data_IF_538978158262
#
_entry.id   IF_538978158262
#
_cell.length_a   1.000
_cell.length_b   1.000
_cell.length_c   1.000
_cell.angle_alpha   90.00
_cell.angle_beta   90.00
_cell.angle_gamma   90.00
#
_symmetry.space_group_name_H-M   'P 1'
#
loop_
_entity.id
_entity.type
_entity.pdbx_description
1 polymer ?
#
# COMPACT_ATOMS: atom_id res chain seq x y z
N UNK A 1 -59.73 -30.20 5.13
CA UNK A 1 -58.30 -30.26 5.26
C UNK A 1 -57.92 -30.37 3.50
N UNK A 2 -57.04 -29.42 3.45
CA UNK A 2 -56.67 -28.64 1.73
C UNK A 2 -54.69 -28.88 2.08
N UNK A 3 -53.73 -29.88 2.02
CA UNK A 3 -52.75 -29.40 2.75
C UNK A 3 -51.92 -29.28 1.21
N UNK A 4 -51.10 -27.89 0.78
CA UNK A 4 -50.89 -28.22 -0.06
C UNK A 4 -48.99 -27.75 0.25
N UNK A 5 -48.15 -28.63 -0.34
CA UNK A 5 -46.94 -28.84 -0.28
C UNK A 5 -46.38 -28.45 -1.16
N UNK A 6 -46.09 -27.45 -1.56
CA UNK A 6 -44.61 -26.36 -1.89
C UNK A 6 -43.44 -27.07 -1.48
N UNK A 7 -42.80 -27.87 -2.50
CA UNK A 7 -41.90 -28.41 -2.40
C UNK A 7 -40.23 -26.94 -2.69
N UNK A 8 -39.34 -26.28 -1.88
CA UNK A 8 -38.96 -25.20 -2.39
C UNK A 8 -37.34 -26.56 -3.07
N UNK A 9 -37.36 -26.05 -4.00
CA UNK A 9 -35.99 -26.51 -4.49
C UNK A 9 -34.87 -25.62 -4.06
N UNK A 10 -33.83 -25.59 -3.25
CA UNK A 10 -32.33 -24.88 -2.63
C UNK A 10 -31.42 -25.06 -4.28
N UNK A 11 -31.65 -24.36 -5.18
CA UNK A 11 -30.49 -23.92 -5.46
C UNK A 11 -28.92 -23.31 -4.89
N UNK A 12 -28.23 -24.51 -4.99
CA UNK A 12 -26.99 -24.12 -4.31
C UNK A 12 -26.20 -23.41 -5.77
N UNK A 13 -25.99 -22.19 -5.64
CA UNK A 13 -24.94 -21.23 -5.81
C UNK A 13 -23.46 -21.67 -5.43
N UNK A 14 -22.55 -21.87 -6.27
CA UNK A 14 -21.01 -22.28 -6.39
C UNK A 14 -21.02 -20.96 -5.95
N UNK A 15 -20.02 -20.21 -5.15
CA UNK A 15 -19.41 -18.93 -4.95
C UNK A 15 -18.00 -19.44 -5.34
N UNK A 16 -18.00 -18.81 -6.77
CA UNK A 16 -16.59 -19.15 -6.91
C UNK A 16 -15.53 -17.74 -6.85
N UNK A 17 -15.06 -18.28 -5.69
CA UNK A 17 -13.78 -17.00 -5.40
C UNK A 17 -13.05 -16.84 -6.47
N UNK A 18 -13.23 -15.15 -6.85
CA UNK A 18 -12.14 -14.97 -8.07
C UNK A 18 -10.72 -14.32 -7.22
N UNK A 19 -9.93 -15.11 -7.07
CA UNK A 19 -8.64 -14.35 -6.53
C UNK A 19 -7.88 -13.89 -7.49
N UNK A 20 -8.26 -12.91 -7.73
CA UNK A 20 -7.33 -12.07 -8.98
C UNK A 20 -6.38 -11.43 -7.96
N UNK A 21 -5.37 -11.96 -8.08
CA UNK A 21 -3.89 -11.04 -7.30
C UNK A 21 -3.37 -9.55 -8.49
N UNK A 22 -4.44 -9.07 -8.68
CA UNK A 22 -3.87 -7.80 -9.38
C UNK A 22 -2.99 -7.28 -8.35
N UNK A 23 -1.41 -6.68 -9.05
CA UNK A 23 -1.06 -5.92 -8.85
C UNK A 23 -1.41 -4.46 -8.73
N UNK A 24 -2.37 -3.78 -7.77
CA UNK A 24 -2.84 -2.70 -7.77
C UNK A 24 -2.11 -1.28 -7.59
N UNK A 25 -1.63 -1.35 -9.45
CA UNK A 25 -1.05 -0.17 -9.87
C UNK A 25 -2.20 1.12 -10.48
N UNK A 26 -2.33 2.08 -9.60
CA UNK A 26 -3.22 3.02 -10.02
C UNK A 26 -2.68 3.94 -11.31
N UNK A 27 -3.21 3.23 -12.52
CA UNK A 27 -3.11 3.98 -13.72
C UNK A 27 -3.26 5.12 -13.94
N UNK A 28 -4.23 5.76 -13.47
CA UNK A 28 -5.24 7.24 -13.42
C UNK A 28 -4.66 8.20 -13.22
N UNK A 29 -3.43 7.84 -12.17
CA UNK A 29 -2.64 8.73 -11.79
C UNK A 29 -1.23 8.85 -12.23
N UNK A 30 -0.80 9.58 -13.11
CA UNK A 30 0.93 9.67 -13.34
C UNK A 30 1.25 10.97 -13.09
N UNK A 31 2.71 10.70 -12.63
CA UNK A 31 3.58 11.69 -11.98
C UNK A 31 4.81 11.44 -12.82
N UNK A 32 4.99 12.94 -12.85
CA UNK A 32 6.68 13.09 -13.31
C UNK A 32 7.91 12.72 -12.90
N UNK A 33 8.01 12.31 -11.48
CA UNK A 33 8.93 11.90 -10.49
C UNK A 33 8.71 10.74 -9.69
N UNK A 34 9.12 10.39 -9.21
CA UNK A 34 8.88 9.08 -7.84
C UNK A 34 9.10 9.59 -6.33
N UNK A 35 9.15 11.18 -6.23
CA UNK A 35 9.03 12.03 -5.11
C UNK A 35 7.69 12.74 -5.21
N UNK A 36 7.52 12.99 -6.10
CA UNK A 36 5.60 13.22 -6.89
C UNK A 36 4.55 11.94 -6.55
N UNK A 37 5.03 10.61 -6.61
CA UNK A 37 4.08 9.74 -5.93
C UNK A 37 4.38 9.24 -4.78
N UNK A 38 5.02 9.96 -4.41
CA UNK A 38 5.22 9.76 -2.38
C UNK A 38 4.61 11.20 -1.63
N UNK A 39 4.61 12.31 -2.87
CA UNK A 39 3.82 13.58 -2.09
C UNK A 39 2.23 13.29 -2.38
N UNK A 40 2.12 12.88 -3.75
CA UNK A 40 0.59 13.35 -3.94
C UNK A 40 -0.26 12.16 -4.18
N UNK A 41 0.51 10.86 -4.11
CA UNK A 41 0.20 9.23 -4.42
C UNK A 41 -1.28 9.40 -3.41
N UNK A 42 -2.50 8.86 -3.93
CA UNK A 42 -3.78 8.77 -2.81
C UNK A 42 -3.75 7.97 -2.17
N UNK A 43 -2.78 6.42 -1.93
CA UNK A 43 -3.01 5.69 -0.67
C UNK A 43 -1.95 6.41 0.09
N UNK A 44 -0.88 6.45 -0.20
CA UNK A 44 0.26 6.94 0.49
C UNK A 44 -0.20 7.92 1.08
N UNK A 45 -0.66 9.44 0.61
CA UNK A 45 -1.23 10.33 1.48
C UNK A 45 -2.49 9.99 2.66
N UNK A 46 -3.62 8.86 1.96
CA UNK A 46 -3.91 8.38 3.50
C UNK A 46 -3.83 7.64 4.61
N UNK A 47 -2.66 7.29 3.58
CA UNK A 47 -1.82 6.31 5.13
C UNK A 47 -0.92 7.44 6.07
N UNK A 48 -0.20 8.24 5.21
CA UNK A 48 0.70 9.22 6.08
C UNK A 48 -0.32 10.23 6.75
N UNK A 49 -1.73 10.82 6.44
CA UNK A 49 -3.09 11.33 6.89
C UNK A 49 -2.77 10.30 8.27
N UNK A 50 -3.29 9.17 8.02
CA UNK A 50 -3.81 8.25 9.39
C UNK A 50 -2.57 8.26 10.58
N UNK A 51 -1.37 8.56 9.93
CA UNK A 51 -0.37 8.36 10.62
C UNK A 51 -0.07 9.18 11.31
N UNK A 52 -0.38 10.27 10.87
CA UNK A 52 -0.15 11.95 11.60
C UNK A 52 -1.10 12.35 12.83
N UNK A 53 -2.12 11.25 12.22
CA UNK A 53 -3.77 12.12 13.12
C UNK A 53 -3.41 10.59 14.17
N UNK A 54 -2.41 9.85 14.44
CA UNK A 54 -2.49 8.57 15.25
C UNK A 54 -1.32 9.10 16.14
N UNK A 55 -0.31 10.22 15.77
CA UNK A 55 0.92 11.37 16.43
C UNK A 55 1.95 10.66 16.31
N UNK A 56 1.90 9.62 14.82
CA UNK A 56 3.42 9.11 14.33
C UNK A 56 4.07 11.06 14.15
N UNK A 57 5.44 10.73 13.87
CA UNK A 57 6.34 11.87 13.12
C UNK A 57 7.57 11.19 12.71
N UNK A 58 7.26 11.71 11.09
CA UNK A 58 8.41 11.24 9.95
C UNK A 58 9.62 11.10 10.91
N UNK A 59 10.61 10.60 10.61
CA UNK A 59 12.03 10.27 10.85
C UNK A 59 12.86 10.55 9.80
N UNK A 60 12.56 9.14 8.87
CA UNK A 60 13.44 9.38 7.48
C UNK A 60 12.20 8.42 7.01
N UNK A 61 13.06 8.91 5.02
CA UNK A 61 12.64 8.43 3.90
C UNK A 61 13.84 7.71 3.24
N UNK A 62 14.07 6.23 2.13
CA UNK A 62 15.11 5.97 1.63
C UNK A 62 14.09 5.10 0.66
N UNK A 63 15.00 5.74 -0.31
CA UNK A 63 14.41 5.16 -1.87
C UNK A 63 15.50 3.96 -2.37
N UNK A 64 15.12 2.83 -3.42
CA UNK A 64 15.79 2.59 -3.15
C UNK A 64 15.01 1.77 -4.99
N UNK A 65 15.94 1.99 -6.05
CA UNK A 65 15.38 2.14 -7.43
C UNK A 65 16.01 0.76 -7.88
N UNK A 66 15.72 0.28 -8.89
CA UNK A 66 15.48 -1.34 -9.40
C UNK A 66 16.81 -1.01 -10.45
N UNK A 67 17.67 -1.42 -10.31
CA UNK A 67 18.72 -0.94 -11.73
C UNK A 67 18.34 -2.57 -11.96
N UNK A 68 18.00 -2.47 -13.44
CA UNK A 68 17.37 -3.43 -14.81
C UNK A 68 19.12 -3.70 -15.00
N UNK A 69 19.26 -4.80 -15.66
CA UNK A 69 20.72 -4.80 -16.30
C UNK A 69 20.34 -4.26 -17.78
N UNK A 70 18.74 -4.20 -18.29
CA UNK A 70 18.73 -4.31 -19.46
C UNK A 70 16.91 -3.66 -19.13
N UNK A 71 16.35 -2.60 -20.08
CA UNK A 71 15.54 -2.07 -20.06
C UNK A 71 13.93 -3.16 -19.80
N UNK A 72 13.21 -3.51 -18.93
CA UNK A 72 12.48 -4.31 -19.22
C UNK A 72 11.02 -4.38 -20.39
N UNK A 73 10.95 -5.28 -21.25
CA UNK A 73 9.88 -5.81 -22.03
C UNK A 73 8.69 -5.02 -21.85
N UNK A 74 8.42 -5.08 -20.51
CA UNK A 74 6.62 -4.62 -20.25
C UNK A 74 6.33 -3.26 -20.10
N UNK A 75 5.02 -2.90 -20.76
CA UNK A 75 4.99 -1.57 -20.90
C UNK A 75 5.04 -0.68 -19.48
N UNK A 76 5.05 -1.36 -18.50
CA UNK A 76 5.03 -0.80 -16.99
C UNK A 76 5.59 -1.57 -16.20
N UNK A 77 6.21 -1.17 -15.65
CA UNK A 77 7.47 -2.12 -14.65
C UNK A 77 7.68 -1.45 -13.56
N UNK A 78 8.17 -2.18 -12.52
CA UNK A 78 8.37 -1.72 -11.33
C UNK A 78 9.88 -1.09 -10.97
N UNK A 79 9.62 0.12 -10.48
CA UNK A 79 10.94 1.09 -10.74
C UNK A 79 11.69 1.02 -9.65
N UNK A 80 11.33 1.16 -8.64
CA UNK A 80 11.75 1.67 -7.11
C UNK A 80 10.53 1.23 -5.80
N UNK A 81 10.93 1.04 -4.64
CA UNK A 81 10.80 1.06 -3.94
C UNK A 81 10.93 2.05 -2.56
N UNK A 82 10.11 2.77 -1.71
CA UNK A 82 10.50 3.94 -1.28
C UNK A 82 9.85 3.27 0.71
N UNK A 83 10.94 3.91 1.23
CA UNK A 83 10.67 3.38 2.61
C UNK A 83 10.82 4.51 3.29
N UNK A 84 9.46 4.62 4.57
CA UNK A 84 9.25 5.54 5.03
C UNK A 84 9.01 5.44 6.65
N UNK A 85 10.14 5.64 7.57
CA UNK A 85 9.80 5.59 8.78
C UNK A 85 9.34 6.27 9.74
N UNK A 86 8.48 6.32 10.65
CA UNK A 86 7.57 7.01 11.79
C UNK A 86 7.62 6.52 12.79
N UNK A 87 7.99 7.70 13.82
CA UNK A 87 7.74 6.83 15.41
C UNK A 87 7.03 7.81 16.14
N UNK A 88 6.89 6.93 17.16
CA UNK A 88 5.86 8.33 18.37
C UNK A 88 6.52 7.65 19.73
N UNK A 89 7.18 8.12 20.56
CA UNK A 89 7.61 8.12 22.31
C UNK A 89 6.32 7.60 22.70
N UNK A 90 6.39 6.39 23.31
CA UNK A 90 5.89 6.53 24.37
C UNK A 90 5.91 7.13 25.59
N UNK A 91 5.43 8.09 26.55
CA UNK A 91 5.55 7.92 27.76
C UNK A 91 5.06 7.01 28.91
N UNK A 92 5.98 6.17 29.23
CA UNK A 92 5.63 5.37 30.20
C UNK A 92 5.97 5.84 31.78
N UNK A 93 5.47 6.80 31.82
CA UNK A 93 5.17 7.46 33.48
C UNK A 93 6.97 6.83 34.42
N UNK A 94 7.94 6.87 33.86
CA UNK A 94 9.70 6.63 34.44
C UNK A 94 10.25 5.74 34.10
N UNK A 95 9.67 4.49 33.06
CA UNK A 95 10.41 3.25 33.74
C UNK A 95 10.39 2.66 31.48
N UNK A 96 11.52 2.82 30.98
CA UNK A 96 11.89 2.33 29.50
C UNK A 96 11.11 3.53 28.21
N UNK A 97 12.51 3.44 27.61
CA UNK A 97 12.24 4.46 26.33
C UNK A 97 11.84 3.45 25.21
N UNK A 98 10.42 3.14 25.77
CA UNK A 98 9.31 2.71 24.70
C UNK A 98 9.30 3.60 23.68
N UNK A 99 9.38 3.12 22.14
CA UNK A 99 9.62 4.04 21.28
C UNK A 99 8.58 3.19 19.82
N UNK A 100 6.93 3.25 19.41
CA UNK A 100 6.47 2.80 18.60
C UNK A 100 6.95 2.95 17.21
N UNK A 101 6.76 2.61 16.44
CA UNK A 101 7.33 2.60 15.12
C UNK A 101 6.21 2.72 14.51
N UNK A 102 6.49 3.25 13.17
CA UNK A 102 5.57 2.86 11.70
C UNK A 102 6.34 2.62 10.58
N UNK A 103 6.42 1.67 9.35
CA UNK A 103 7.20 1.92 8.61
C UNK A 103 6.34 1.53 7.33
N UNK A 104 6.25 2.52 6.62
CA UNK A 104 5.44 2.84 5.18
C UNK A 104 6.42 1.84 4.63
N UNK A 105 5.80 1.28 3.33
CA UNK A 105 6.48 1.25 1.93
C UNK A 105 5.63 1.29 0.83
N UNK A 106 5.92 1.77 -0.08
CA UNK A 106 5.11 2.24 -1.43
C UNK A 106 6.18 1.41 -2.66
N UNK A 107 5.74 1.19 -3.01
CA UNK A 107 6.38 0.88 -4.64
C UNK A 107 5.71 2.01 -5.48
N UNK A 108 6.57 2.00 -6.80
CA UNK A 108 6.57 3.13 -7.91
C UNK A 108 6.61 2.51 -8.89
N UNK A 109 5.63 2.27 -9.47
CA UNK A 109 5.97 1.89 -11.32
C UNK A 109 6.57 2.77 -11.93
N UNK A 110 6.97 2.28 -13.70
CA UNK A 110 7.30 2.92 -14.36
C UNK A 110 6.36 2.74 -15.86
N UNK A 111 5.99 3.53 -16.15
CA UNK A 111 5.16 3.30 -17.90
C UNK A 111 5.73 4.40 -18.88
N UNK A 112 6.47 2.83 -19.72
CA UNK A 112 6.84 3.28 -20.82
C UNK A 112 6.66 4.28 -22.30
N UNK A 113 5.01 4.00 -22.36
CA UNK A 113 4.59 4.94 -22.80
C UNK A 113 4.29 6.58 -22.88
N UNK A 114 4.35 6.60 -22.31
CA UNK A 114 3.48 8.50 -21.42
C UNK A 114 5.02 8.77 -20.71
N UNK A 115 5.94 8.41 -20.25
CA UNK A 115 6.71 8.22 -19.37
C UNK A 115 6.81 8.88 -17.93
N UNK A 116 5.96 8.49 -17.32
CA UNK A 116 5.11 8.49 -16.35
C UNK A 116 5.08 7.62 -14.93
N UNK A 117 5.14 7.78 -14.01
CA UNK A 117 5.14 7.21 -12.59
C UNK A 117 4.25 7.23 -11.98
N UNK A 118 4.23 5.53 -11.67
CA UNK A 118 2.65 5.72 -10.87
C UNK A 118 2.92 4.72 -9.55
N UNK A 119 1.53 4.93 -8.60
CA UNK A 119 1.87 4.30 -7.47
C UNK A 119 0.84 2.93 -7.72
N UNK A 120 2.27 2.29 -6.89
CA UNK A 120 1.74 0.54 -7.06
C UNK A 120 1.56 0.26 -5.55
N UNK A 121 1.79 -0.63 -4.68
CA UNK A 121 1.12 -1.71 -3.81
C UNK A 121 2.02 -0.57 -2.49
N UNK A 122 0.93 -0.05 -1.70
CA UNK A 122 0.97 0.75 -0.51
C UNK A 122 0.77 0.60 1.04
N UNK A 123 1.87 -0.15 2.26
CA UNK A 123 1.91 -1.05 2.94
C UNK A 123 2.29 -0.29 3.92
N UNK A 124 2.08 -0.68 5.00
CA UNK A 124 2.18 -0.23 6.69
C UNK A 124 2.35 -0.94 7.61
N UNK A 125 3.51 -1.28 8.27
CA UNK A 125 4.05 -2.11 9.14
C UNK A 125 4.39 -1.46 10.88
N UNK A 126 3.93 -2.09 11.68
CA UNK A 126 4.04 -1.33 12.66
C UNK A 126 5.15 -2.31 13.95
N UNK A 127 5.88 -1.54 14.65
CA UNK A 127 6.38 -2.55 15.49
C UNK A 127 7.01 -1.67 16.64
N UNK A 128 7.84 -2.27 17.72
CA UNK A 128 7.91 -1.62 18.78
C UNK A 128 9.51 -2.14 19.24
N UNK A 129 10.09 -0.81 19.77
CA UNK A 129 11.57 -0.62 20.42
C UNK A 129 11.33 -0.60 21.78
N UNK A 130 12.36 -1.52 23.00
CA UNK A 130 12.15 -1.46 24.11
C UNK A 130 13.66 -1.15 24.11
#
# INVERSE_FOLDING_TARGET
MKNRVTATCATVACLISLSSMATNVDLASGYYTTAEVLEYGRQVQAVQQQLANAGYVLQNCSENQVNYFTQPSEPHYFYSETHCMYSIPRDTGGMSLQTDYAKLSMQVHYHQLNALYHEGEVNVSYFTVY
#
